data_IF_637343247726
#
_entry.id   IF_637343247726
#
_cell.length_a   1.000
_cell.length_b   1.000
_cell.length_c   1.000
_cell.angle_alpha   90.00
_cell.angle_beta   90.00
_cell.angle_gamma   90.00
#
_symmetry.space_group_name_H-M   'P 1'
#
loop_
_entity.id
_entity.type
_entity.pdbx_description
1 polymer ?
#
# COMPACT_ATOMS: atom_id res chain seq x y z
N UNK A 1 -81.32 22.50 -12.88
CA UNK A 1 -80.72 21.91 -14.13
C UNK A 1 -80.39 22.73 -15.19
N UNK A 2 -79.11 23.14 -15.23
CA UNK A 2 -78.19 24.17 -16.03
C UNK A 2 -76.42 24.37 -15.52
N UNK A 3 -76.25 24.22 -14.42
CA UNK A 3 -74.71 24.62 -14.00
C UNK A 3 -73.95 23.62 -13.14
N UNK A 4 -74.34 22.27 -13.76
CA UNK A 4 -73.04 21.28 -13.06
C UNK A 4 -72.41 20.43 -14.44
N UNK A 5 -72.54 21.18 -15.86
CA UNK A 5 -71.37 20.35 -16.55
C UNK A 5 -70.40 21.11 -17.14
N UNK A 6 -70.13 22.06 -16.50
CA UNK A 6 -68.76 22.74 -17.47
C UNK A 6 -67.61 23.24 -16.61
N UNK A 7 -67.39 22.35 -15.32
CA UNK A 7 -66.29 22.03 -14.40
C UNK A 7 -65.51 21.02 -14.56
N UNK A 8 -65.93 19.59 -15.14
CA UNK A 8 -65.52 18.61 -15.37
C UNK A 8 -64.69 18.43 -16.77
N UNK A 9 -64.09 19.61 -17.58
CA UNK A 9 -63.54 19.65 -19.26
C UNK A 9 -62.09 20.53 -18.64
N UNK A 10 -61.93 21.48 -17.32
CA UNK A 10 -60.55 21.62 -17.17
C UNK A 10 -59.98 21.16 -15.99
N UNK A 11 -60.63 19.88 -15.75
CA UNK A 11 -59.89 18.74 -14.39
C UNK A 11 -59.16 17.91 -14.94
N UNK A 12 -59.22 17.80 -16.24
CA UNK A 12 -58.97 16.58 -17.05
C UNK A 12 -57.18 17.23 -17.67
N UNK A 13 -56.77 18.62 -17.75
CA UNK A 13 -55.83 18.42 -18.23
C UNK A 13 -54.47 19.20 -17.62
N UNK A 14 -54.48 19.19 -16.67
CA UNK A 14 -53.46 19.73 -15.45
C UNK A 14 -52.95 18.39 -14.61
N UNK A 15 -53.51 16.80 -15.40
CA UNK A 15 -52.64 15.96 -14.59
C UNK A 15 -51.86 15.18 -15.43
N UNK A 16 -51.20 15.51 -16.71
CA UNK A 16 -50.68 14.69 -17.58
C UNK A 16 -49.60 15.49 -17.91
N UNK A 17 -48.51 15.89 -17.53
CA UNK A 17 -47.27 16.39 -17.49
C UNK A 17 -46.27 16.16 -16.16
N UNK A 18 -45.95 15.14 -15.60
CA UNK A 18 -45.01 14.63 -15.29
C UNK A 18 -44.89 13.06 -15.03
N UNK A 19 -44.58 12.66 -16.28
CA UNK A 19 -43.49 11.56 -16.68
C UNK A 19 -42.25 11.73 -17.05
N UNK A 20 -41.60 12.43 -16.43
CA UNK A 20 -40.03 12.44 -16.99
C UNK A 20 -39.83 10.84 -16.91
N UNK A 21 -38.69 10.40 -17.94
CA UNK A 21 -37.92 9.62 -17.62
C UNK A 21 -37.08 9.28 -16.86
N UNK A 22 -36.76 9.36 -15.61
CA UNK A 22 -35.50 9.25 -15.17
C UNK A 22 -34.60 8.02 -15.72
N UNK A 23 -33.72 7.86 -16.27
CA UNK A 23 -32.88 6.73 -16.27
C UNK A 23 -33.25 6.07 -14.87
N UNK A 24 -33.17 4.82 -15.61
CA UNK A 24 -33.39 3.79 -14.16
C UNK A 24 -32.15 4.14 -13.65
N UNK A 25 -31.79 4.13 -12.33
CA UNK A 25 -30.30 4.30 -11.25
C UNK A 25 -30.21 2.90 -11.82
N UNK A 26 -29.14 2.61 -12.42
CA UNK A 26 -28.37 1.26 -12.87
C UNK A 26 -27.13 1.50 -11.59
N UNK A 27 -27.70 0.84 -10.74
CA UNK A 27 -27.09 0.17 -9.37
C UNK A 27 -26.22 -0.85 -10.17
N UNK A 28 -25.01 -0.06 -10.46
CA UNK A 28 -23.54 -1.02 -10.09
C UNK A 28 -23.88 -2.12 -9.45
N UNK A 29 -24.25 -3.38 -9.67
CA UNK A 29 -24.33 -4.44 -8.52
C UNK A 29 -22.48 -4.93 -8.84
N UNK A 30 -21.64 -4.68 -7.91
CA UNK A 30 -20.52 -5.67 -7.54
C UNK A 30 -20.54 -6.53 -7.10
N UNK A 31 -20.86 -7.79 -8.09
CA UNK A 31 -20.79 -8.64 -6.91
C UNK A 31 -19.26 -8.89 -6.89
N UNK A 32 -19.26 -8.62 -5.42
CA UNK A 32 -17.88 -8.73 -5.07
C UNK A 32 -18.16 -10.40 -4.53
N UNK A 33 -17.74 -11.27 -5.57
CA UNK A 33 -17.18 -12.59 -5.41
C UNK A 33 -16.38 -12.78 -4.72
N UNK A 34 -16.05 -12.98 -3.18
CA UNK A 34 -15.28 -13.26 -2.80
C UNK A 34 -14.28 -14.32 -3.84
N UNK A 35 -13.48 -14.61 -4.16
CA UNK A 35 -12.80 -15.72 -5.04
C UNK A 35 -11.90 -16.14 -3.77
N UNK A 36 -12.03 -17.00 -3.66
CA UNK A 36 -11.56 -18.16 -2.58
C UNK A 36 -9.69 -17.35 -2.32
N UNK A 37 -9.79 -16.63 -1.46
CA UNK A 37 -8.32 -16.11 -1.01
C UNK A 37 -7.21 -17.66 -1.22
N UNK A 38 -6.27 -17.34 -1.96
CA UNK A 38 -5.58 -18.96 -2.35
C UNK A 38 -4.93 -19.07 -0.55
N UNK A 39 -4.97 -20.29 -0.15
CA UNK A 39 -4.63 -20.48 0.91
C UNK A 39 -3.00 -20.20 0.90
N UNK A 40 -3.13 -19.67 1.81
CA UNK A 40 -1.12 -19.51 1.45
C UNK A 40 -0.17 -20.77 1.83
N UNK A 41 0.19 -21.54 0.91
CA UNK A 41 1.13 -22.12 0.98
C UNK A 41 2.07 -21.92 0.80
N UNK A 42 3.23 -22.42 2.08
CA UNK A 42 4.89 -21.61 1.93
C UNK A 42 5.07 -22.48 1.10
N UNK A 43 5.41 -22.05 -0.15
CA UNK A 43 6.10 -22.57 -1.45
C UNK A 43 7.52 -22.53 -0.96
N UNK A 44 8.49 -22.63 -0.84
CA UNK A 44 9.88 -22.97 -0.09
C UNK A 44 10.66 -21.99 -1.44
N UNK A 45 10.40 -20.85 -0.79
CA UNK A 45 11.34 -19.76 -1.89
C UNK A 45 12.58 -20.33 -2.13
N UNK A 46 13.04 -20.12 -3.71
CA UNK A 46 14.69 -20.50 -4.30
C UNK A 46 15.39 -19.35 -3.17
N UNK A 47 16.42 -20.23 -2.18
CA UNK A 47 17.49 -19.40 -2.21
C UNK A 47 18.65 -18.79 -2.82
N UNK A 48 18.92 -18.16 -3.01
CA UNK A 48 20.37 -17.52 -3.48
C UNK A 48 21.40 -18.41 -3.30
N UNK A 49 22.00 -18.88 -4.31
CA UNK A 49 23.35 -19.67 -3.94
C UNK A 49 24.04 -18.79 -2.99
N UNK A 50 25.00 -19.38 -2.12
CA UNK A 50 26.34 -18.58 -1.53
C UNK A 50 27.35 -17.85 -3.05
N UNK A 51 27.52 -16.90 -2.15
CA UNK A 51 28.68 -15.82 -3.12
C UNK A 51 30.02 -15.77 -2.60
N UNK A 52 30.93 -16.04 -3.45
CA UNK A 52 32.18 -15.56 -3.01
C UNK A 52 32.65 -13.81 -2.88
N UNK A 53 33.55 -13.62 -1.88
CA UNK A 53 33.67 -12.30 -1.46
C UNK A 53 34.11 -11.46 -2.11
N UNK A 54 33.27 -10.74 -2.78
CA UNK A 54 33.95 -9.32 -4.01
C UNK A 54 33.21 -10.01 -5.71
N UNK A 55 32.69 -11.06 -5.33
CA UNK A 55 32.30 -11.78 -6.71
C UNK A 55 31.11 -11.50 -7.20
N UNK A 56 31.16 -10.87 -8.74
CA UNK A 56 30.43 -9.89 -9.71
C UNK A 56 29.09 -10.48 -9.86
N UNK A 57 28.05 -9.82 -9.42
CA UNK A 57 26.63 -10.07 -9.77
C UNK A 57 26.27 -9.24 -10.50
N UNK A 58 25.15 -9.72 -11.18
CA UNK A 58 24.60 -8.62 -11.96
C UNK A 58 22.95 -7.94 -11.51
N UNK A 59 23.16 -7.10 -11.86
CA UNK A 59 22.37 -5.97 -11.21
C UNK A 59 21.30 -5.14 -12.09
N UNK A 60 20.53 -4.99 -12.20
CA UNK A 60 20.12 -4.15 -13.23
C UNK A 60 18.90 -2.66 -11.94
N UNK A 61 19.35 -1.45 -12.20
CA UNK A 61 18.86 -0.20 -11.41
C UNK A 61 16.99 -0.26 -11.66
N UNK A 62 17.38 -0.12 -10.40
CA UNK A 62 15.67 -0.06 -9.58
C UNK A 62 15.57 2.32 -9.49
N UNK A 63 14.52 1.94 -9.86
CA UNK A 63 13.89 3.49 -9.42
C UNK A 63 14.24 4.00 -8.00
N UNK A 64 15.36 4.63 -8.27
CA UNK A 64 15.73 5.50 -6.84
C UNK A 64 16.90 5.15 -6.60
N UNK A 65 17.55 3.85 -6.90
CA UNK A 65 18.76 3.73 -6.83
C UNK A 65 19.89 5.20 -6.61
N UNK A 66 20.39 4.73 -5.50
CA UNK A 66 21.70 5.68 -5.43
C UNK A 66 23.64 4.08 -5.44
N UNK A 67 24.32 4.68 -5.37
CA UNK A 67 25.39 3.84 -5.26
C UNK A 67 25.52 3.77 -4.02
N UNK A 68 25.55 4.83 -3.04
CA UNK A 68 25.58 4.45 -1.63
C UNK A 68 24.50 3.45 -1.04
N UNK A 69 23.25 3.10 -1.24
CA UNK A 69 22.11 2.87 -1.49
C UNK A 69 22.54 1.33 -1.78
N UNK A 70 22.93 0.93 -2.74
CA UNK A 70 23.40 -0.50 -3.70
C UNK A 70 24.34 -0.96 -2.53
N UNK A 71 25.85 -0.03 -2.31
CA UNK A 71 26.80 -0.20 -1.49
C UNK A 71 26.38 -1.01 0.01
N UNK A 72 25.48 -0.29 0.42
CA UNK A 72 24.76 -0.99 1.91
C UNK A 72 24.03 -2.41 1.65
N UNK A 73 23.00 -2.32 0.62
CA UNK A 73 22.46 -3.76 0.41
C UNK A 73 23.04 -4.61 -0.10
N UNK A 74 24.15 -4.70 -0.95
CA UNK A 74 25.34 -5.81 -1.40
C UNK A 74 26.49 -5.88 -0.54
N UNK A 75 26.18 -5.08 0.71
CA UNK A 75 27.52 -5.30 1.91
C UNK A 75 28.96 -5.27 1.16
N UNK A 76 28.84 -4.13 0.20
CA UNK A 76 30.14 -3.49 -0.67
C UNK A 76 30.51 -2.27 -0.54
N UNK A 77 31.26 -1.39 -1.09
CA UNK A 77 31.69 -0.13 -0.88
C UNK A 77 31.50 0.79 -2.00
N UNK A 78 30.92 1.84 -2.07
CA UNK A 78 30.75 2.94 -3.12
C UNK A 78 31.63 2.82 -4.41
N UNK A 79 33.12 2.44 -3.31
CA UNK A 79 34.23 2.59 -4.36
C UNK A 79 34.50 1.50 -5.59
N UNK A 80 34.26 0.17 -4.78
CA UNK A 80 33.83 -1.23 -5.48
C UNK A 80 32.88 -1.05 -6.69
N UNK A 81 31.72 -0.71 -6.32
CA UNK A 81 30.56 -0.17 -7.38
C UNK A 81 31.37 0.26 -8.34
N UNK A 82 31.93 1.86 -8.41
CA UNK A 82 32.36 2.42 -9.25
C UNK A 82 33.14 2.03 -10.25
N UNK A 83 34.27 1.35 -9.47
CA UNK A 83 35.68 1.01 -10.26
C UNK A 83 34.71 -0.20 -11.18
N UNK A 84 34.01 -1.46 -10.83
CA UNK A 84 33.45 -2.19 -11.77
C UNK A 84 32.13 -1.45 -13.20
N UNK A 85 31.66 -0.33 -12.84
CA UNK A 85 30.85 0.35 -13.57
C UNK A 85 31.49 2.16 -13.89
N UNK A 86 32.18 1.99 -14.60
CA UNK A 86 33.25 3.27 -14.98
C UNK A 86 32.56 4.31 -16.02
N UNK A 87 31.37 3.52 -16.52
CA UNK A 87 30.41 4.29 -17.39
C UNK A 87 29.80 5.50 -16.14
N UNK A 88 29.72 5.10 -14.99
CA UNK A 88 28.52 5.85 -13.73
C UNK A 88 29.55 6.85 -14.01
N UNK A 89 29.12 8.20 -14.08
CA UNK A 89 30.09 9.43 -13.35
C UNK A 89 29.86 9.76 -11.73
N UNK A 90 30.97 10.14 -11.32
CA UNK A 90 31.23 10.23 -10.10
C UNK A 90 29.96 11.36 -8.98
N UNK A 91 29.74 11.99 -9.81
CA UNK A 91 28.72 13.02 -9.41
C UNK A 91 27.10 12.81 -9.18
N UNK A 92 26.30 11.31 -10.27
CA UNK A 92 25.29 11.22 -9.75
C UNK A 92 24.94 10.87 -8.80
N UNK A 93 23.78 11.41 -8.46
CA UNK A 93 22.86 10.85 -7.09
C UNK A 93 21.76 9.51 -6.98
N UNK A 94 21.61 9.81 -8.40
CA UNK A 94 20.47 8.84 -8.59
C UNK A 94 21.11 7.60 -9.57
N UNK A 95 21.03 6.53 -9.80
CA UNK A 95 21.39 5.55 -11.33
C UNK A 95 19.72 6.08 -12.17
N UNK A 96 20.17 5.98 -13.90
CA UNK A 96 18.98 5.58 -14.08
C UNK A 96 18.38 4.31 -14.28
N UNK A 97 17.42 3.99 -14.26
CA UNK A 97 16.51 2.90 -13.30
C UNK A 97 16.49 2.14 -15.20
N UNK A 98 16.84 0.67 -14.92
CA UNK A 98 17.18 -0.22 -15.93
C UNK A 98 18.42 -0.25 -16.49
N UNK A 99 19.45 0.58 -16.14
CA UNK A 99 20.75 0.57 -16.25
C UNK A 99 21.75 -0.79 -15.70
N UNK A 100 21.95 -1.29 -16.54
CA UNK A 100 22.83 -2.94 -16.36
C UNK A 100 23.93 -2.49 -15.31
N UNK A 101 24.40 -3.26 -14.44
CA UNK A 101 25.21 -2.90 -13.29
C UNK A 101 25.84 -4.34 -12.80
N UNK A 102 27.40 -4.17 -12.95
CA UNK A 102 28.03 -5.30 -11.60
C UNK A 102 28.49 -4.99 -10.62
N UNK A 103 28.22 -5.75 -9.90
CA UNK A 103 28.16 -5.45 -8.37
C UNK A 103 28.92 -6.29 -7.50
N UNK A 104 29.88 -5.73 -6.85
CA UNK A 104 30.98 -6.54 -6.02
C UNK A 104 29.83 -7.06 -4.73
N UNK A 105 29.24 -8.42 -4.42
CA UNK A 105 28.84 -8.88 -3.33
C UNK A 105 29.92 -9.47 -2.42
N UNK A 106 29.42 -9.28 -1.06
CA UNK A 106 29.96 -9.43 -0.26
C UNK A 106 28.78 -10.92 0.73
N UNK A 107 28.28 -11.89 0.40
CA UNK A 107 27.53 -12.72 0.98
C UNK A 107 27.25 -12.60 2.72
N UNK A 108 26.27 -12.38 2.55
CA UNK A 108 25.72 -12.44 4.24
C UNK A 108 24.41 -13.45 3.90
N UNK A 109 24.13 -14.52 4.95
CA UNK A 109 23.46 -15.54 5.54
C UNK A 109 22.16 -14.81 5.32
N UNK A 110 20.97 -16.11 5.43
CA UNK A 110 19.12 -15.60 5.77
C UNK A 110 18.45 -13.88 5.00
N UNK A 111 19.13 -14.52 3.73
CA UNK A 111 18.31 -13.68 2.88
C UNK A 111 17.04 -13.98 2.72
N UNK A 112 15.91 -13.05 2.33
CA UNK A 112 14.86 -13.31 3.00
C UNK A 112 14.40 -13.72 1.02
N UNK A 113 12.99 -13.90 0.89
CA UNK A 113 12.33 -13.91 -0.29
C UNK A 113 12.73 -13.29 -1.61
N UNK A 114 13.55 -13.47 -2.69
CA UNK A 114 12.91 -12.74 -3.98
C UNK A 114 11.50 -12.27 -4.52
N UNK A 115 10.60 -12.91 -3.89
CA UNK A 115 9.62 -12.22 -4.86
C UNK A 115 9.03 -10.85 -4.38
N UNK A 116 8.99 -10.22 -5.45
CA UNK A 116 8.39 -8.25 -5.13
C UNK A 116 7.04 -8.26 -5.19
N UNK A 117 6.41 -7.62 -3.98
CA UNK A 117 5.12 -7.81 -3.58
C UNK A 117 4.04 -6.65 -4.24
N UNK A 118 5.00 -5.45 -4.61
CA UNK A 118 4.38 -4.43 -5.13
C UNK A 118 5.32 -3.40 -5.68
N UNK A 119 5.48 -2.74 -7.19
CA UNK A 119 6.25 -2.06 -7.65
C UNK A 119 6.44 -0.50 -6.85
N UNK A 120 7.93 -0.18 -6.62
CA UNK A 120 7.82 1.57 -6.21
C UNK A 120 6.99 2.83 -6.64
N UNK A 121 6.42 2.37 -7.74
CA UNK A 121 5.50 3.35 -8.54
C UNK A 121 4.45 3.33 -7.76
N UNK A 122 3.79 2.04 -7.17
CA UNK A 122 2.22 2.03 -6.62
C UNK A 122 2.52 1.95 -4.77
N UNK A 123 3.49 2.21 -4.42
CA UNK A 123 3.70 2.39 -3.25
C UNK A 123 3.65 3.89 -2.40
N UNK A 124 3.99 4.93 -3.67
CA UNK A 124 3.50 6.06 -3.17
C UNK A 124 3.03 6.52 -3.77
N UNK A 125 1.49 7.98 -2.82
CA UNK A 125 0.91 8.50 -3.03
C UNK A 125 1.46 9.64 -4.18
N UNK A 126 1.53 8.67 -5.49
CA UNK A 126 1.47 9.77 -6.70
C UNK A 126 1.18 9.39 -8.37
N UNK A 127 1.54 10.07 -9.32
CA UNK A 127 0.57 9.70 -10.53
C UNK A 127 -0.04 7.90 -11.18
N UNK A 128 0.61 7.17 -10.59
CA UNK A 128 -0.27 6.24 -10.66
C UNK A 128 -1.49 6.05 -9.98
N UNK A 129 -1.75 6.70 -9.04
CA UNK A 129 -2.92 6.68 -8.43
C UNK A 129 -4.24 7.97 -9.14
N UNK A 130 -3.84 8.75 -9.48
CA UNK A 130 -4.39 9.95 -10.11
C UNK A 130 -6.23 10.06 -10.28
N UNK A 131 -6.01 8.66 -10.89
CA UNK A 131 -7.98 8.32 -11.34
C UNK A 131 -8.07 7.46 -10.11
N UNK A 132 -7.70 7.02 -8.92
CA UNK A 132 -8.21 6.72 -7.58
C UNK A 132 -9.31 7.46 -7.17
N UNK A 133 -10.69 7.17 -7.30
CA UNK A 133 -11.87 7.97 -6.64
C UNK A 133 -11.80 6.95 -4.96
N UNK A 134 -11.16 7.47 -3.90
CA UNK A 134 -11.13 6.59 -3.07
C UNK A 134 -12.82 6.63 -2.30
N UNK A 135 -13.61 7.92 -2.11
CA UNK A 135 -14.78 7.76 -2.09
C UNK A 135 -15.76 6.72 -2.53
N UNK A 136 -15.40 7.23 -3.85
CA UNK A 136 -16.44 6.32 -4.72
C UNK A 136 -16.27 4.40 -4.57
N UNK A 137 -14.75 4.08 -4.51
CA UNK A 137 -14.34 2.61 -4.16
C UNK A 137 -14.70 2.36 -2.75
N UNK A 138 -14.41 2.88 -1.61
CA UNK A 138 -15.13 2.87 -0.36
C UNK A 138 -16.78 2.15 -0.39
N UNK A 139 -17.55 3.31 -0.75
CA UNK A 139 -18.77 3.61 -1.24
C UNK A 139 -19.85 2.08 -1.88
N UNK A 140 -18.65 1.19 -2.73
CA UNK A 140 -18.66 0.33 -3.31
C UNK A 140 -18.94 -1.01 -2.90
N UNK A 141 -18.59 -0.89 -1.24
CA UNK A 141 -18.32 -2.26 -0.60
C UNK A 141 -19.59 -2.05 0.17
N UNK A 142 -19.69 -2.90 1.23
CA UNK A 142 -20.50 -3.29 2.46
C UNK A 142 -19.79 -2.87 3.75
N UNK A 143 -18.86 -3.17 3.58
CA UNK A 143 -18.35 -3.02 5.15
C UNK A 143 -17.94 -1.77 5.99
N UNK A 144 -17.40 -1.87 7.29
CA UNK A 144 -17.66 -0.89 8.07
C UNK A 144 -16.97 0.54 8.16
N UNK A 145 -16.08 0.27 6.81
CA UNK A 145 -15.44 1.50 6.74
C UNK A 145 -16.54 2.73 6.34
N UNK A 146 -17.42 2.13 5.44
CA UNK A 146 -18.05 3.11 4.85
C UNK A 146 -18.95 3.75 6.01
N UNK A 147 -19.26 3.45 6.73
CA UNK A 147 -19.65 4.46 8.10
C UNK A 147 -18.97 4.92 9.34
N UNK A 148 -18.01 4.30 8.95
CA UNK A 148 -17.08 4.79 10.16
C UNK A 148 -16.81 6.44 10.06
N UNK A 149 -16.94 7.27 10.96
CA UNK A 149 -16.88 8.49 11.09
C UNK A 149 -15.54 8.70 12.37
N UNK A 150 -14.83 9.35 12.60
CA UNK A 150 -13.58 9.39 13.35
C UNK A 150 -12.91 10.98 13.59
N UNK A 151 -12.87 11.56 13.74
CA UNK A 151 -11.71 12.90 14.53
C UNK A 151 -10.40 12.81 14.42
N UNK A 152 -10.22 13.28 13.07
CA UNK A 152 -8.36 13.52 12.47
C UNK A 152 -8.10 14.42 12.13
N UNK A 153 -6.77 14.73 12.14
CA UNK A 153 -6.34 16.25 11.68
C UNK A 153 -7.48 17.75 11.60
N UNK A 154 -7.75 17.77 12.95
CA UNK A 154 -8.88 18.80 13.28
C UNK A 154 -10.05 19.02 12.94
N UNK A 155 -10.65 17.87 12.29
CA UNK A 155 -11.83 17.98 11.96
C UNK A 155 -12.75 15.93 11.78
N UNK A 156 -13.61 16.25 11.81
CA UNK A 156 -14.56 15.08 12.02
C UNK A 156 -14.59 14.40 10.38
N UNK A 157 -14.02 13.28 10.21
CA UNK A 157 -13.82 12.70 8.99
C UNK A 157 -14.63 11.60 8.63
N UNK A 158 -14.98 10.98 7.13
CA UNK A 158 -15.18 9.96 7.27
C UNK A 158 -13.99 8.63 6.84
N UNK A 159 -14.21 7.50 6.77
CA UNK A 159 -13.61 6.34 6.93
C UNK A 159 -12.96 6.47 5.44
N UNK A 160 -13.39 6.91 4.28
CA UNK A 160 -12.63 7.37 3.37
C UNK A 160 -11.55 8.50 3.00
N UNK A 161 -12.29 9.73 3.99
CA UNK A 161 -11.10 10.90 3.65
C UNK A 161 -10.27 10.43 5.04
N UNK A 162 -10.41 9.50 6.06
CA UNK A 162 -9.43 9.11 7.07
C UNK A 162 -7.99 8.84 6.02
N UNK A 163 -7.92 8.11 5.52
CA UNK A 163 -7.29 7.34 4.47
C UNK A 163 -6.96 8.18 3.61
N UNK A 164 -7.32 9.24 2.71
CA UNK A 164 -7.14 9.85 2.05
C UNK A 164 -6.12 11.28 2.75
N UNK A 165 -6.22 11.63 3.89
CA UNK A 165 -5.70 12.68 4.43
C UNK A 165 -4.61 11.74 5.05
N UNK A 166 -4.49 10.12 6.01
CA UNK A 166 -3.05 10.19 5.94
C UNK A 166 -2.75 9.63 4.72
N UNK A 167 -2.53 8.61 3.23
CA UNK A 167 -2.39 8.73 1.98
C UNK A 167 -1.36 10.17 1.67
N UNK A 168 -1.91 11.42 1.64
CA UNK A 168 -1.83 12.78 1.24
C UNK A 168 -0.48 13.50 2.45
N UNK A 169 -0.65 13.15 3.91
CA UNK A 169 0.16 13.58 4.56
C UNK A 169 1.32 12.68 4.59
N UNK A 170 1.31 11.62 4.29
CA UNK A 170 2.64 10.51 4.59
C UNK A 170 3.29 10.17 2.97
N UNK A 171 2.58 10.80 2.02
CA UNK A 171 2.96 10.17 0.40
C UNK A 171 2.71 8.50 0.27
N UNK A 172 1.89 7.97 1.14
CA UNK A 172 1.62 6.45 0.83
C UNK A 172 0.43 6.34 0.24
N UNK A 173 0.48 5.10 -0.99
CA UNK A 173 -0.89 4.67 -1.72
C UNK A 173 -1.99 4.75 -0.86
N UNK A 174 -2.79 5.43 -1.00
CA UNK A 174 -4.35 4.83 -0.71
C UNK A 174 -4.73 3.62 -0.66
N UNK A 175 -4.65 2.82 -1.66
CA UNK A 175 -4.87 1.26 -2.51
C UNK A 175 -4.07 1.04 -1.65
N UNK A 176 -2.50 0.80 -1.06
CA UNK A 176 -2.31 0.25 -0.17
C UNK A 176 -2.81 0.11 1.58
N UNK A 177 -2.62 1.43 1.81
CA UNK A 177 -3.21 1.83 3.05
C UNK A 177 -4.68 1.13 3.20
N UNK A 178 -5.38 0.72 2.38
CA UNK A 178 -7.25 0.32 1.57
C UNK A 178 -6.71 -1.40 1.91
N UNK A 179 -5.73 -1.86 1.31
CA UNK A 179 -5.42 -3.31 1.39
C UNK A 179 -5.31 -3.53 2.62
N UNK A 180 -3.85 -2.89 3.32
CA UNK A 180 -3.58 -3.21 4.73
C UNK A 180 -5.03 -3.45 5.71
N UNK A 181 -6.01 -2.06 5.61
CA UNK A 181 -7.02 -1.64 6.50
C UNK A 181 -7.99 -3.47 6.41
N UNK A 182 -8.12 -3.82 4.98
CA UNK A 182 -9.17 -4.87 4.62
C UNK A 182 -8.48 -6.30 5.14
N UNK A 183 -6.91 -6.55 4.64
CA UNK A 183 -6.36 -7.25 5.34
C UNK A 183 -6.58 -8.10 6.66
N UNK A 184 -6.43 -6.74 7.73
CA UNK A 184 -5.98 -6.81 9.24
C UNK A 184 -7.05 -6.95 10.19
N UNK A 185 -8.69 -6.01 9.34
CA UNK A 185 -9.81 -5.62 9.79
C UNK A 185 -11.40 -5.93 9.21
N UNK A 186 -10.97 -5.82 7.91
CA UNK A 186 -12.35 -6.55 6.81
C UNK A 186 -12.83 -5.02 6.67
N UNK A 187 -12.26 -3.92 6.40
CA UNK A 187 -12.59 -2.49 6.36
C UNK A 187 -13.77 -2.52 5.44
N UNK A 188 -13.53 -3.25 4.08
CA UNK A 188 -14.30 -3.25 2.74
C UNK A 188 -15.27 -4.31 3.09
N UNK A 189 -14.82 -5.49 3.37
CA UNK A 189 -16.10 -6.41 3.47
C UNK A 189 -16.56 -6.92 4.69
N UNK A 190 -16.34 -6.66 6.05
CA UNK A 190 -16.98 -7.31 7.02
C UNK A 190 -17.91 -5.40 7.61
N UNK A 191 -19.00 -6.09 7.82
CA UNK A 191 -20.43 -4.94 7.96
C UNK A 191 -19.88 -4.51 9.67
N UNK A 192 -19.30 -5.42 10.61
CA UNK A 192 -18.95 -5.09 11.88
C UNK A 192 -17.81 -4.49 12.04
N UNK A 193 -17.54 -3.32 12.70
CA UNK A 193 -16.66 -2.53 12.87
C UNK A 193 -15.57 -3.66 14.25
N UNK A 194 -14.46 -3.93 13.79
CA UNK A 194 -13.79 -4.68 15.22
C UNK A 194 -13.59 -4.10 16.56
N UNK A 195 -13.82 -5.02 17.33
CA UNK A 195 -14.46 -4.53 18.83
C UNK A 195 -13.28 -4.70 19.60
N UNK A 196 -12.36 -3.69 19.15
CA UNK A 196 -10.65 -2.86 19.36
C UNK A 196 -10.40 -1.47 18.96
N UNK A 197 -9.54 -0.68 19.89
CA UNK A 197 -9.24 0.36 19.60
C UNK A 197 -7.86 -0.10 18.40
N UNK A 198 -7.49 -0.95 18.44
CA UNK A 198 -6.16 -1.44 17.62
C UNK A 198 -6.34 -1.81 16.36
N UNK A 199 -7.08 -1.06 15.56
CA UNK A 199 -7.67 -1.65 14.10
C UNK A 199 -6.60 -2.56 12.97
N UNK A 200 -5.30 -2.02 13.19
CA UNK A 200 -3.98 -2.61 12.86
C UNK A 200 -3.01 -3.89 13.68
N UNK A 201 -4.05 -3.95 14.57
CA UNK A 201 -3.04 -4.72 15.71
C UNK A 201 -2.31 -4.46 16.27
N UNK A 202 -1.72 -3.25 15.74
CA UNK A 202 -0.24 -2.63 16.57
C UNK A 202 -0.59 -2.45 17.69
N UNK A 203 -0.26 -3.13 18.97
CA UNK A 203 -0.40 -2.27 20.63
C UNK A 203 0.84 -1.97 21.16
N UNK A 204 0.56 -0.49 21.28
CA UNK A 204 1.57 0.05 22.11
C UNK A 204 0.85 1.11 22.72
N UNK A 205 1.29 1.28 24.30
CA UNK A 205 0.65 2.35 25.10
C UNK A 205 0.28 3.57 24.43
N UNK A 206 -1.27 3.73 24.58
CA UNK A 206 -2.21 4.48 24.41
C UNK A 206 -1.77 5.36 23.44
N UNK A 207 -1.01 5.97 22.88
CA UNK A 207 -0.72 6.62 21.76
C UNK A 207 -1.28 6.92 20.30
N UNK A 208 -1.93 5.51 20.36
CA UNK A 208 -2.06 5.06 18.74
C UNK A 208 -4.03 4.07 18.58
N UNK A 209 -4.39 4.92 19.24
CA UNK A 209 -6.04 4.21 19.45
C UNK A 209 -6.74 4.78 18.31
N UNK A 210 -7.13 4.04 17.66
CA UNK A 210 -8.31 4.45 16.46
C UNK A 210 -8.09 4.40 15.51
N UNK A 211 -8.52 4.35 14.36
CA UNK A 211 -8.36 3.53 13.01
C UNK A 211 -7.49 4.99 12.46
N UNK A 212 -7.52 6.29 12.85
CA UNK A 212 -6.67 7.32 12.07
C UNK A 212 -5.17 7.57 12.78
N UNK A 213 -4.97 6.86 13.96
CA UNK A 213 -3.99 6.96 14.85
C UNK A 213 -3.15 5.55 14.53
N UNK A 214 -3.79 4.51 14.02
CA UNK A 214 -3.29 3.51 13.51
C UNK A 214 -2.72 3.53 12.38
N UNK A 215 -3.76 4.06 11.28
CA UNK A 215 -3.27 4.27 10.08
C UNK A 215 -1.90 5.04 10.05
N UNK A 216 -1.89 6.25 10.70
CA UNK A 216 -0.62 7.03 10.73
C UNK A 216 0.61 6.25 10.82
N UNK A 217 0.57 5.34 12.50
CA UNK A 217 1.75 4.33 12.54
C UNK A 217 2.10 3.24 11.55
N UNK A 218 0.93 3.11 10.66
CA UNK A 218 1.17 2.18 9.58
C UNK A 218 2.24 3.02 7.98
N UNK A 219 1.56 3.83 7.86
CA UNK A 219 2.08 4.43 6.85
C UNK A 219 3.61 5.41 7.33
N UNK A 220 3.70 5.78 8.41
CA UNK A 220 5.29 5.85 8.99
C UNK A 220 6.04 4.74 9.40
N UNK A 221 5.56 3.37 9.68
CA UNK A 221 6.27 2.39 9.82
C UNK A 221 6.54 1.61 8.18
N UNK A 222 5.64 1.93 7.28
CA UNK A 222 5.68 1.45 5.84
C UNK A 222 6.72 2.58 4.70
N UNK A 223 6.97 3.34 5.63
CA UNK A 223 7.98 4.78 4.79
C UNK A 223 9.29 4.32 5.29
N UNK A 224 9.25 4.29 6.93
CA UNK A 224 10.67 3.89 7.27
C UNK A 224 11.50 2.75 6.83
N UNK A 225 10.51 1.44 6.39
CA UNK A 225 11.20 0.21 5.72
C UNK A 225 11.56 0.86 4.48
N UNK A 226 10.87 1.37 3.14
CA UNK A 226 10.82 2.21 1.98
C UNK A 226 12.06 2.76 1.74
N UNK A 227 11.88 4.02 2.54
CA UNK A 227 13.08 4.71 2.34
C UNK A 227 14.42 4.28 2.94
N UNK A 228 14.20 3.62 4.29
CA UNK A 228 15.53 2.70 4.93
C UNK A 228 16.61 1.75 4.22
N UNK A 229 15.45 0.32 2.92
CA UNK A 229 16.00 0.29 1.95
C UNK A 229 16.72 0.67 1.28
N UNK A 230 15.98 1.90 0.39
CA UNK A 230 16.52 2.88 -0.73
C UNK A 230 17.91 3.34 -0.16
N UNK A 231 17.85 4.19 0.59
CA UNK A 231 19.15 4.27 1.40
C UNK A 231 20.05 3.58 1.58
N UNK A 232 20.15 2.22 1.88
CA UNK A 232 20.86 1.15 2.21
C UNK A 232 21.18 1.43 3.50
N UNK A 233 20.59 1.94 4.31
CA UNK A 233 20.48 1.96 6.09
C UNK A 233 19.47 0.96 6.39
N UNK A 234 18.53 0.57 6.09
CA UNK A 234 17.61 -0.91 6.92
C UNK A 234 18.49 -1.79 6.04
N UNK A 235 19.29 -2.72 6.47
CA UNK A 235 19.73 -4.07 5.36
C UNK A 235 18.97 -5.44 6.18
N UNK A 236 19.01 -5.11 7.46
CA UNK A 236 18.07 -6.16 8.74
C UNK A 236 17.06 -5.99 9.24
N UNK A 237 16.35 -6.70 9.30
CA UNK A 237 15.11 -6.06 10.95
C UNK A 237 15.41 -7.62 11.47
N UNK A 238 14.50 -7.56 13.27
CA UNK A 238 13.86 -8.62 13.71
C UNK A 238 12.69 -8.31 13.34
N UNK A 239 11.99 -9.79 13.36
CA UNK A 239 10.49 -9.91 13.79
C UNK A 239 9.96 -10.21 14.93
N UNK A 240 8.27 -10.14 15.02
CA UNK A 240 8.15 -10.37 16.16
C UNK A 240 8.22 -11.63 17.06
N UNK A 241 8.86 -12.96 16.32
CA UNK A 241 9.16 -14.24 16.69
C UNK A 241 10.75 -14.50 17.02
N UNK A 242 11.15 -12.84 16.82
CA UNK A 242 13.17 -12.61 17.55
C UNK A 242 13.84 -13.49 16.27
N UNK A 243 12.86 -13.60 15.04
CA UNK A 243 14.14 -14.02 14.29
C UNK A 243 14.85 -12.93 13.33
N UNK A 244 15.75 -12.88 12.90
CA UNK A 244 16.50 -11.70 12.01
C UNK A 244 16.13 -12.37 10.80
N UNK A 245 15.55 -11.09 9.87
CA UNK A 245 14.82 -11.43 8.39
C UNK A 245 16.25 -10.22 7.78
N UNK A 246 16.84 -10.65 6.88
CA UNK A 246 17.64 -10.19 5.59
C UNK A 246 17.10 -10.16 4.43
N UNK A 247 16.36 -8.56 3.93
CA UNK A 247 15.56 -9.04 2.78
C UNK A 247 16.80 -8.80 1.77
N UNK A 248 16.66 -9.77 -0.01
CA UNK A 248 17.31 -10.18 -0.46
C UNK A 248 17.97 -8.64 -1.03
N UNK A 249 19.37 -8.72 -1.44
CA UNK A 249 19.72 -7.81 -1.95
C UNK A 249 19.45 -6.83 -3.42
N UNK A 250 18.63 -7.80 -4.07
CA UNK A 250 17.90 -7.34 -5.70
C UNK A 250 16.27 -6.89 -4.90
N UNK A 251 15.85 -6.84 -4.09
CA UNK A 251 14.67 -6.18 -3.58
C UNK A 251 14.47 -4.90 -3.79
N UNK A 252 12.93 -4.57 -3.87
CA UNK A 252 12.94 -3.01 -4.29
C UNK A 252 12.05 -2.51 -3.40
N UNK A 253 12.37 -1.57 -2.97
CA UNK A 253 12.01 -0.45 -1.74
C UNK A 253 9.93 -0.76 -1.16
N UNK A 254 9.49 -0.73 -1.94
CA UNK A 254 7.98 -0.99 -2.24
C UNK A 254 7.59 -2.83 -1.29
N UNK A 255 8.12 -3.34 -1.30
CA UNK A 255 8.34 -5.41 -1.04
C UNK A 255 9.00 -4.80 1.08
N UNK A 256 10.03 -4.63 0.28
CA UNK A 256 11.05 -4.34 2.27
C UNK A 256 10.31 -3.58 2.72
N UNK A 257 9.55 -2.33 2.57
CA UNK A 257 8.68 -1.20 3.55
C UNK A 257 7.42 -2.79 3.64
N UNK A 258 6.60 -3.07 2.78
CA UNK A 258 5.45 -3.90 3.37
C UNK A 258 6.19 -5.14 4.34
N UNK A 259 7.57 -5.60 3.79
CA UNK A 259 7.81 -6.74 4.86
C UNK A 259 8.48 -6.11 6.18
N UNK A 260 9.18 -4.87 6.23
CA UNK A 260 9.30 -4.44 7.40
C UNK A 260 8.12 -3.98 8.41
N UNK A 261 6.63 -3.39 7.75
CA UNK A 261 5.32 -2.94 8.53
C UNK A 261 4.72 -5.00 9.15
N UNK A 262 4.55 -5.78 8.26
CA UNK A 262 4.52 -6.55 9.09
C UNK A 262 5.32 -7.44 9.78
N UNK A 263 6.33 -7.22 9.76
CA UNK A 263 7.47 -7.38 10.91
C UNK A 263 7.20 -6.98 12.27
N UNK A 264 6.28 -5.97 12.54
CA UNK A 264 5.94 -5.29 13.46
C UNK A 264 4.54 -5.65 14.12
N UNK A 265 4.05 -6.51 13.03
CA UNK A 265 2.31 -6.81 13.74
C UNK A 265 1.92 -8.10 13.61
N UNK A 266 3.04 -8.96 12.73
CA UNK A 266 2.65 -10.46 12.10
C UNK A 266 3.97 -11.10 12.96
N UNK A 267 4.04 -12.28 13.64
CA UNK A 267 4.63 -13.36 13.95
C UNK A 267 4.37 -13.98 12.74
N UNK A 268 5.44 -14.79 11.85
CA UNK A 268 5.28 -15.95 11.15
C UNK A 268 4.75 -16.75 11.16
N UNK A 269 4.26 -17.80 11.23
CA UNK A 269 3.50 -18.92 11.37
C UNK A 269 4.39 -19.33 10.69
#
# INVERSE_FOLDING_TARGET
MKHALQYGIYTALIFLLLVGCAPPDALIQFDATAAPTPEATSTPYITRPKFDPGELVEYVAQTGDTISGLAGRFNTSAEEILVNNPVIPHNVSVLPPGMPMQIPIYYLPLWGSQFQIMPDSAFVNGPAGIDFDIQSYVDAYPGWLKEHRDYAGGENRSGAEIVSYVATNFSVSPRLLLAILEYQSGALTKMEEPETPYTLGYIEPISHQGMYLQLIWAANTLNNGYYGWRGGSLTEFDRTDGSLERPDPWQNAASVGIQYYFSRTLSGS
#
